data_IF_508099175186
#
_entry.id   IF_508099175186
#
_cell.length_a   1.000
_cell.length_b   1.000
_cell.length_c   1.000
_cell.angle_alpha   90.00
_cell.angle_beta   90.00
_cell.angle_gamma   90.00
#
_symmetry.space_group_name_H-M   'P 1'
#
loop_
_entity.id
_entity.type
_entity.pdbx_description
1 polymer ?
#
# COMPACT_ATOMS: atom_id res chain seq x y z
N UNK A 1 -23.87 -12.50 -7.58
CA UNK A 1 -22.82 -12.84 -7.83
C UNK A 1 -21.93 -12.79 -9.32
N UNK A 2 -23.18 -13.68 -10.28
CA UNK A 2 -22.89 -13.41 -11.97
C UNK A 2 -22.34 -13.07 -12.32
N UNK A 3 -23.31 -11.05 -12.24
CA UNK A 3 -22.92 -10.20 -12.76
C UNK A 3 -21.17 -9.40 -12.21
N UNK A 4 -20.57 -9.80 -11.52
CA UNK A 4 -19.45 -9.52 -11.13
C UNK A 4 -18.22 -10.54 -11.64
N UNK A 5 -18.88 -11.60 -12.35
CA UNK A 5 -17.58 -12.47 -13.01
C UNK A 5 -17.75 -12.17 -14.66
N UNK A 6 -19.21 -11.11 -14.94
CA UNK A 6 -18.95 -10.85 -16.77
C UNK A 6 -18.42 -9.56 -16.16
N UNK A 7 -18.25 -8.51 -15.29
CA UNK A 7 -17.66 -7.77 -15.75
C UNK A 7 -15.88 -7.47 -14.91
N UNK A 8 -15.44 -8.71 -14.75
CA UNK A 8 -14.06 -9.19 -14.54
C UNK A 8 -13.59 -9.47 -15.80
N UNK A 9 -14.99 -10.60 -16.17
CA UNK A 9 -14.51 -11.14 -17.90
C UNK A 9 -14.42 -10.19 -18.62
N UNK A 10 -14.94 -9.33 -18.91
CA UNK A 10 -15.16 -7.71 -19.61
C UNK A 10 -13.79 -7.34 -19.47
N UNK A 11 -13.17 -7.12 -18.01
CA UNK A 11 -11.74 -6.68 -17.94
C UNK A 11 -10.61 -7.28 -18.15
N UNK A 12 -10.96 -8.23 -17.78
CA UNK A 12 -9.79 -9.10 -18.26
C UNK A 12 -9.39 -9.51 -19.66
N UNK A 13 -10.33 -9.71 -20.34
CA UNK A 13 -10.25 -9.04 -21.95
C UNK A 13 -9.84 -8.05 -22.59
N UNK A 14 -10.10 -7.04 -22.08
CA UNK A 14 -9.16 -5.64 -22.21
C UNK A 14 -7.84 -6.15 -22.12
N UNK A 15 -8.03 -5.97 -20.99
CA UNK A 15 -6.40 -6.17 -20.42
C UNK A 15 -5.56 -7.16 -21.17
N UNK A 16 -6.28 -7.90 -21.58
CA UNK A 16 -5.58 -9.27 -22.84
C UNK A 16 -5.33 -8.35 -24.00
N UNK A 17 -6.20 -7.91 -24.67
CA UNK A 17 -6.25 -7.04 -25.71
C UNK A 17 -5.12 -5.91 -25.73
N UNK A 18 -5.24 -5.31 -24.66
CA UNK A 18 -4.40 -4.38 -24.40
C UNK A 18 -2.77 -4.52 -23.72
N UNK A 19 -2.77 -5.51 -23.63
CA UNK A 19 -1.51 -6.36 -22.92
C UNK A 19 0.24 -5.84 -22.93
N UNK A 20 0.18 -5.27 -24.21
CA UNK A 20 1.40 -4.80 -25.19
C UNK A 20 1.18 -3.18 -24.79
N UNK A 21 0.83 -2.53 -23.90
CA UNK A 21 0.47 -1.04 -24.37
C UNK A 21 -0.47 -0.27 -23.14
N UNK A 22 0.17 0.67 -22.68
CA UNK A 22 0.21 1.57 -21.63
C UNK A 22 -1.48 1.16 -20.99
N UNK A 23 -2.48 0.58 -21.90
CA UNK A 23 -3.94 1.11 -21.18
C UNK A 23 -4.04 -0.27 -20.12
N UNK A 24 -3.08 -0.95 -20.18
CA UNK A 24 -3.48 -2.31 -19.35
C UNK A 24 -3.15 -2.12 -18.10
N UNK A 25 -2.37 -0.84 -17.56
CA UNK A 25 -2.22 -0.51 -16.27
C UNK A 25 -3.75 0.15 -15.56
N UNK A 26 -4.83 1.13 -16.00
CA UNK A 26 -5.87 1.27 -16.43
C UNK A 26 -6.82 -0.10 -15.98
N UNK A 27 -6.71 -0.79 -16.97
CA UNK A 27 -7.47 -2.31 -16.98
C UNK A 27 -7.06 -2.84 -15.36
N UNK A 28 -5.88 -3.33 -15.46
CA UNK A 28 -5.45 -3.69 -14.07
C UNK A 28 -6.50 -3.03 -12.77
N UNK A 29 -5.64 -1.33 -13.12
CA UNK A 29 -6.71 -0.55 -12.22
C UNK A 29 -8.21 -0.81 -12.05
N UNK A 30 -8.73 -1.15 -12.78
CA UNK A 30 -9.97 -1.00 -12.99
C UNK A 30 -10.78 -2.24 -12.34
N UNK A 31 -9.87 -3.55 -12.71
CA UNK A 31 -10.32 -4.34 -12.21
C UNK A 31 -10.22 -4.78 -10.64
N UNK A 32 -9.06 -4.31 -9.95
CA UNK A 32 -8.55 -4.04 -8.50
C UNK A 32 -9.64 -3.12 -7.56
N UNK A 33 -10.11 -2.01 -8.20
CA UNK A 33 -10.86 -1.01 -7.85
C UNK A 33 -12.70 -1.71 -8.14
N UNK A 34 -12.61 -2.63 -8.89
CA UNK A 34 -13.97 -3.55 -8.99
C UNK A 34 -14.01 -4.17 -8.05
N UNK A 35 -13.25 -5.03 -7.48
CA UNK A 35 -13.43 -5.89 -6.75
C UNK A 35 -13.24 -5.61 -4.87
N UNK A 36 -12.72 -4.07 -5.01
CA UNK A 36 -12.10 -3.73 -3.63
C UNK A 36 -13.50 -3.12 -3.08
N UNK A 37 -14.19 -2.25 -3.97
CA UNK A 37 -15.90 -1.67 -3.29
C UNK A 37 -16.80 -2.39 -3.27
N UNK A 38 -17.32 -3.77 -3.57
CA UNK A 38 -18.41 -4.93 -3.29
C UNK A 38 -17.19 -5.60 -1.83
N UNK A 39 -16.45 -5.95 -2.06
CA UNK A 39 -15.70 -6.16 -0.91
C UNK A 39 -15.52 -5.50 0.56
N UNK A 40 -15.47 -4.11 0.34
CA UNK A 40 -15.16 -2.76 1.73
C UNK A 40 -16.54 -3.16 1.93
N UNK A 41 -17.78 -2.90 1.12
CA UNK A 41 -19.02 -2.98 1.77
C UNK A 41 -19.70 -4.65 2.29
N UNK A 42 -18.95 -5.26 1.70
CA UNK A 42 -19.90 -6.33 2.63
C UNK A 42 -19.24 -6.90 3.93
N UNK A 43 -18.01 -6.32 4.41
CA UNK A 43 -17.00 -6.26 5.19
C UNK A 43 -17.47 -5.34 6.30
N UNK A 44 -17.86 -4.16 5.98
CA UNK A 44 -18.66 -2.99 6.40
C UNK A 44 -19.95 -3.58 6.72
N UNK A 45 -21.36 -4.00 6.04
CA UNK A 45 -22.16 -4.29 6.94
C UNK A 45 -21.89 -5.47 7.81
N UNK A 46 -21.10 -6.68 7.46
CA UNK A 46 -20.40 -7.63 8.70
C UNK A 46 -20.18 -6.88 10.07
N UNK A 47 -19.32 -5.48 9.93
CA UNK A 47 -19.24 -5.24 11.00
C UNK A 47 -20.18 -3.76 11.34
N UNK A 48 -21.28 -3.97 11.30
CA UNK A 48 -22.83 -2.97 11.56
C UNK A 48 -22.58 -1.94 10.95
N UNK A 49 -21.35 -1.34 10.16
CA UNK A 49 -21.44 -0.02 9.72
C UNK A 49 -22.14 0.35 8.34
N UNK A 50 -23.30 0.73 7.99
CA UNK A 50 -24.13 0.85 6.39
C UNK A 50 -23.37 1.57 5.92
N UNK A 51 -22.29 1.13 4.57
CA UNK A 51 -21.29 1.88 3.72
C UNK A 51 -22.39 2.10 2.37
N UNK A 52 -23.36 3.04 2.62
CA UNK A 52 -23.86 3.62 1.24
C UNK A 52 -23.62 4.32 0.21
N UNK A 53 -22.56 4.94 0.68
CA UNK A 53 -22.08 6.17 -0.02
C UNK A 53 -20.77 5.96 -1.23
N UNK A 54 -21.00 6.52 -2.20
CA UNK A 54 -20.10 5.72 -3.50
C UNK A 54 -20.30 6.81 -4.19
N UNK A 55 -18.93 7.45 -5.17
CA UNK A 55 -18.99 8.37 -6.52
C UNK A 55 -19.23 7.33 -7.81
N UNK A 56 -19.90 6.79 -7.54
CA UNK A 56 -20.34 5.60 -9.04
C UNK A 56 -20.54 4.44 -8.18
N UNK A 57 -21.80 4.83 -9.20
CA UNK A 57 -22.79 3.77 -8.86
C UNK A 57 -22.95 2.45 -9.79
N UNK A 58 -23.16 1.45 -9.38
CA UNK A 58 -22.84 0.04 -10.45
C UNK A 58 -23.25 0.14 -11.56
N UNK A 59 -24.84 0.81 -11.73
CA UNK A 59 -25.31 1.28 -13.19
C UNK A 59 -24.28 2.01 -14.20
N UNK A 60 -23.96 2.64 -13.72
CA UNK A 60 -23.02 3.95 -14.08
C UNK A 60 -21.68 3.40 -14.84
N UNK A 61 -20.84 2.82 -14.40
CA UNK A 61 -19.88 1.76 -14.39
C UNK A 61 -20.05 0.73 -15.76
N UNK A 62 -21.19 0.09 -15.50
CA UNK A 62 -21.58 -0.95 -16.45
C UNK A 62 -22.18 0.01 -17.64
N UNK A 63 -22.43 1.12 -17.45
CA UNK A 63 -22.90 1.60 -18.77
C UNK A 63 -21.82 2.37 -19.45
N UNK A 64 -21.08 3.18 -18.73
CA UNK A 64 -19.95 3.89 -19.44
C UNK A 64 -18.63 2.58 -20.15
N UNK A 65 -18.65 1.24 -19.45
CA UNK A 65 -17.62 0.38 -20.09
C UNK A 65 -18.17 -0.48 -21.02
N UNK A 66 -20.03 -0.74 -21.02
CA UNK A 66 -20.13 -1.33 -22.14
C UNK A 66 -20.35 -0.56 -22.86
N UNK A 67 -21.27 0.44 -22.70
CA UNK A 67 -21.07 0.94 -24.22
C UNK A 67 -19.81 1.82 -24.72
N UNK A 68 -18.86 2.02 -24.07
CA UNK A 68 -17.57 2.15 -24.41
C UNK A 68 -17.05 1.19 -25.46
N UNK A 69 -16.74 -0.03 -25.11
CA UNK A 69 -16.87 -1.50 -25.65
C UNK A 69 -17.69 -1.73 -26.48
N UNK A 70 -19.16 -1.49 -26.44
CA UNK A 70 -19.77 -1.89 -27.78
C UNK A 70 -20.23 -1.15 -29.27
N UNK A 71 -19.86 0.02 -28.70
CA UNK A 71 -19.82 1.25 -29.53
C UNK A 71 -18.64 1.62 -30.31
N UNK A 72 -17.17 1.22 -29.97
CA UNK A 72 -15.78 1.70 -30.46
C UNK A 72 -16.07 0.86 -31.32
N UNK A 73 -16.14 -0.16 -31.80
CA UNK A 73 -15.76 -1.22 -33.24
C UNK A 73 -16.88 -0.47 -34.50
N UNK A 74 -17.51 0.30 -33.98
CA UNK A 74 -18.66 0.80 -35.08
C UNK A 74 -18.14 2.16 -35.37
N UNK A 75 -17.48 2.94 -34.78
CA UNK A 75 -17.02 4.28 -34.77
C UNK A 75 -15.96 3.59 -35.60
N UNK A 76 -14.96 2.63 -34.81
CA UNK A 76 -13.62 2.71 -35.82
C UNK A 76 -14.21 1.74 -37.29
N UNK A 77 -15.10 1.38 -37.27
CA UNK A 77 -14.98 0.63 -38.67
C UNK A 77 -15.83 1.86 -39.76
N UNK A 78 -15.96 3.01 -39.50
CA UNK A 78 -16.53 4.42 -40.26
C UNK A 78 -15.61 5.22 -40.74
N UNK A 79 -14.18 5.26 -39.02
CA UNK A 79 -13.15 6.25 -39.26
C UNK A 79 -11.98 5.22 -39.98
N UNK A 80 -11.62 4.52 -39.68
CA UNK A 80 -10.52 3.83 -39.73
C UNK A 80 -10.73 2.10 -40.36
N UNK A 81 -11.11 2.13 -41.38
CA UNK A 81 -11.50 0.71 -41.71
C UNK A 81 -10.42 -0.22 -41.96
N UNK A 82 -8.99 0.19 -42.42
CA UNK A 82 -7.93 -0.67 -42.48
C UNK A 82 -6.99 -1.19 -41.50
N UNK A 83 -7.36 -0.58 -40.50
CA UNK A 83 -6.47 -1.04 -39.14
C UNK A 83 -6.95 -2.71 -38.30
N UNK A 84 -5.87 -3.52 -38.53
CA UNK A 84 -6.78 -4.94 -37.93
C UNK A 84 -6.22 -4.85 -36.40
N UNK A 85 -5.83 -3.94 -36.05
CA UNK A 85 -6.03 -3.93 -34.54
C UNK A 85 -5.80 -2.08 -34.24
N UNK A 86 -7.45 -1.84 -34.23
CA UNK A 86 -7.26 -0.29 -33.50
C UNK A 86 -7.68 -0.08 -32.68
N UNK A 87 -6.86 0.79 -32.07
CA UNK A 87 -6.86 1.01 -30.29
C UNK A 87 -8.24 1.90 -30.41
N UNK A 88 -9.50 0.81 -29.25
CA UNK A 88 -10.45 1.19 -28.81
C UNK A 88 -10.58 2.61 -28.27
N UNK A 89 -10.23 3.99 -28.67
CA UNK A 89 -10.48 4.82 -27.68
C UNK A 89 -11.31 5.16 -26.89
N UNK A 90 -12.81 5.17 -27.23
CA UNK A 90 -13.87 5.01 -27.07
C UNK A 90 -14.20 4.19 -25.60
N UNK A 91 -13.51 3.24 -25.54
CA UNK A 91 -13.75 1.94 -24.89
C UNK A 91 -12.65 2.53 -23.80
N UNK A 92 -11.10 2.77 -23.91
CA UNK A 92 -9.61 3.07 -23.40
C UNK A 92 -10.95 4.81 -22.36
N UNK A 93 -11.18 5.63 -22.99
CA UNK A 93 -11.64 6.25 -22.12
C UNK A 93 -12.76 5.86 -21.34
N UNK A 94 -13.71 5.19 -21.31
CA UNK A 94 -14.33 4.96 -20.41
C UNK A 94 -14.01 3.40 -19.51
N UNK A 95 -12.74 3.01 -19.84
CA UNK A 95 -11.98 2.30 -19.18
C UNK A 95 -11.20 2.92 -17.91
N UNK A 96 -9.97 4.26 -18.27
CA UNK A 96 -9.46 5.42 -17.55
C UNK A 96 -10.53 5.65 -16.18
N UNK A 97 -11.86 6.00 -17.35
CA UNK A 97 -12.55 6.62 -16.23
C UNK A 97 -12.86 5.63 -15.44
N UNK A 98 -13.41 4.74 -15.35
CA UNK A 98 -13.79 4.20 -14.17
C UNK A 98 -13.18 2.83 -13.92
N UNK A 99 -11.91 3.01 -13.96
CA UNK A 99 -10.24 2.65 -13.09
C UNK A 99 -10.26 3.94 -11.85
N UNK A 100 -10.58 4.90 -12.23
CA UNK A 100 -10.18 5.96 -11.63
C UNK A 100 -10.89 6.10 -10.66
N UNK A 101 -12.84 5.91 -11.08
CA UNK A 101 -13.50 6.09 -10.01
C UNK A 101 -14.02 4.86 -9.12
N UNK A 102 -13.55 4.02 -9.68
CA UNK A 102 -13.63 2.80 -9.18
C UNK A 102 -12.68 2.63 -7.68
N UNK A 103 -11.09 2.85 -7.95
CA UNK A 103 -10.28 3.13 -7.06
C UNK A 103 -10.64 4.31 -6.05
N UNK A 104 -11.17 5.52 -6.52
CA UNK A 104 -11.87 6.85 -5.77
C UNK A 104 -12.57 6.36 -4.85
N UNK A 105 -13.85 5.66 -5.75
CA UNK A 105 -14.72 4.97 -4.52
C UNK A 105 -14.57 3.93 -3.81
N UNK A 106 -14.13 2.83 -3.27
CA UNK A 106 -13.13 1.98 -3.05
C UNK A 106 -12.47 2.66 -1.70
N UNK A 107 -11.19 3.66 -2.07
CA UNK A 107 -10.40 4.58 -0.79
C UNK A 107 -11.26 5.53 0.03
N UNK A 108 -12.56 6.03 -0.35
CA UNK A 108 -13.60 6.42 0.07
C UNK A 108 -13.83 5.79 1.08
N UNK A 109 -14.75 4.89 0.75
CA UNK A 109 -15.27 3.83 1.73
C UNK A 109 -14.78 2.98 2.61
N UNK A 110 -13.96 2.92 2.37
CA UNK A 110 -12.85 2.19 3.05
C UNK A 110 -12.09 3.18 4.58
N UNK A 111 -11.60 4.14 4.25
CA UNK A 111 -11.69 5.22 4.88
C UNK A 111 -12.89 5.08 6.10
N UNK A 112 -14.06 5.83 5.23
CA UNK A 112 -14.99 5.91 6.24
C UNK A 112 -15.66 4.65 6.90
N UNK A 113 -15.22 3.37 6.56
CA UNK A 113 -15.54 2.03 7.90
C UNK A 113 -13.82 2.75 8.65
N UNK A 114 -13.16 2.59 8.34
CA UNK A 114 -11.81 2.77 9.03
C UNK A 114 -12.61 4.18 10.27
N UNK A 115 -12.82 5.14 9.84
CA UNK A 115 -13.40 5.99 10.61
C UNK A 115 -14.73 5.60 11.60
N UNK A 116 -15.16 4.90 11.17
CA UNK A 116 -16.70 4.32 11.73
C UNK A 116 -16.10 3.13 12.84
N UNK A 117 -14.97 2.73 12.63
CA UNK A 117 -14.49 1.87 13.52
C UNK A 117 -13.35 1.95 14.75
N UNK A 118 -12.61 3.19 14.34
CA UNK A 118 -12.13 3.86 15.21
C UNK A 118 -12.45 3.81 16.51
N UNK A 119 -11.83 3.37 17.22
CA UNK A 119 -12.35 3.89 18.41
C UNK A 119 -12.11 5.88 19.07
N UNK A 120 -12.81 6.65 19.43
CA UNK A 120 -12.95 7.89 19.59
C UNK A 120 -11.52 8.10 20.63
N UNK A 121 -10.52 7.72 20.32
CA UNK A 121 -8.98 7.79 20.45
C UNK A 121 -8.54 9.20 20.96
N UNK A 122 -8.71 9.21 22.56
CA UNK A 122 -8.15 10.58 23.72
C UNK A 122 -6.84 10.70 23.17
N UNK A 123 -6.98 12.25 22.80
CA UNK A 123 -5.60 13.21 22.37
C UNK A 123 -4.07 12.60 22.03
N UNK A 124 -3.98 11.76 21.26
CA UNK A 124 -2.70 11.54 20.72
C UNK A 124 -1.92 12.91 19.89
N UNK A 125 -0.91 12.97 20.08
CA UNK A 125 -0.11 14.13 19.60
C UNK A 125 -0.64 14.20 17.97
N UNK A 126 -0.91 15.44 17.57
CA UNK A 126 -1.35 15.75 16.10
C UNK A 126 -0.83 14.86 15.18
N UNK A 127 -0.99 14.20 14.06
CA UNK A 127 -0.47 13.33 13.09
C UNK A 127 0.53 13.57 12.43
N UNK A 128 0.62 15.10 12.38
CA UNK A 128 2.14 15.73 11.86
C UNK A 128 3.35 15.58 12.85
N UNK A 129 2.71 15.14 14.02
CA UNK A 129 3.83 15.90 14.60
C UNK A 129 4.77 13.92 14.31
N UNK A 130 3.70 13.06 15.02
CA UNK A 130 3.99 11.66 14.95
C UNK A 130 4.54 11.70 13.52
N UNK A 131 4.39 11.93 12.33
CA UNK A 131 4.84 11.82 11.50
C UNK A 131 6.48 12.59 11.47
N UNK A 132 6.57 14.18 11.53
CA UNK A 132 7.43 14.37 11.69
C UNK A 132 8.92 13.45 12.55
N UNK A 133 8.20 13.43 13.96
CA UNK A 133 9.19 13.05 15.10
C UNK A 133 9.86 11.38 14.58
N UNK A 134 8.62 10.80 13.71
CA UNK A 134 9.56 9.06 13.35
C UNK A 134 10.29 9.74 11.83
N UNK A 135 10.00 10.59 11.08
CA UNK A 135 10.89 10.62 10.26
C UNK A 135 12.22 11.47 10.42
N UNK A 136 12.27 11.87 11.76
CA UNK A 136 13.26 13.06 12.37
C UNK A 136 14.41 11.58 12.92
N UNK A 137 13.63 10.64 13.62
CA UNK A 137 14.50 9.41 14.06
C UNK A 137 14.95 8.52 13.05
N UNK A 138 14.51 8.17 11.65
CA UNK A 138 14.80 8.01 10.65
C UNK A 138 16.36 8.46 10.34
N UNK A 139 15.91 9.65 10.24
CA UNK A 139 16.93 10.40 9.53
C UNK A 139 18.38 10.56 10.63
N UNK A 140 18.29 10.33 11.83
CA UNK A 140 19.10 10.33 13.07
C UNK A 140 19.50 8.36 13.00
N UNK A 141 19.30 8.10 12.78
CA UNK A 141 19.36 6.28 12.42
C UNK A 141 19.89 6.02 11.32
N UNK A 142 19.72 6.90 10.18
CA UNK A 142 20.46 6.78 8.75
C UNK A 142 21.76 7.87 9.17
N UNK A 143 21.74 8.97 9.90
CA UNK A 143 23.34 9.23 10.22
C UNK A 143 24.13 8.72 10.75
N UNK A 144 23.54 7.50 12.04
CA UNK A 144 24.30 6.98 12.76
C UNK A 144 24.72 5.43 11.83
N UNK A 145 24.11 5.52 11.61
CA UNK A 145 24.41 3.97 10.27
C UNK A 145 25.81 4.82 9.47
N UNK A 146 25.14 5.15 8.90
CA UNK A 146 26.31 6.01 8.02
C UNK A 146 28.04 5.73 8.53
N UNK A 147 27.65 6.93 9.66
CA UNK A 147 29.09 7.25 10.63
C UNK A 147 29.68 6.03 10.96
N UNK A 148 29.14 4.99 11.22
CA UNK A 148 29.44 3.61 11.36
C UNK A 148 30.38 2.55 9.99
N UNK A 149 29.56 2.94 9.40
CA UNK A 149 29.90 2.14 8.00
C UNK A 149 30.93 2.98 7.54
N UNK A 150 31.59 4.24 7.62
CA UNK A 150 32.64 4.92 7.29
C UNK A 150 33.71 4.75 7.92
N UNK A 151 33.50 4.62 9.62
CA UNK A 151 34.59 4.05 10.63
C UNK A 151 35.18 2.94 10.42
N UNK A 152 34.06 1.49 10.13
CA UNK A 152 34.32 0.71 9.77
C UNK A 152 35.09 0.06 8.62
N UNK A 153 35.25 1.08 7.68
CA UNK A 153 35.77 0.84 6.21
C UNK A 153 37.33 1.77 6.56
N UNK A 154 37.02 2.93 6.94
CA UNK A 154 38.68 3.63 6.97
C UNK A 154 39.31 3.23 8.12
N UNK A 155 39.05 2.93 8.90
CA UNK A 155 39.69 2.42 10.31
C UNK A 155 39.95 1.30 10.89
N UNK A 156 38.66 0.49 10.27
CA UNK A 156 38.98 -0.88 11.10
C UNK A 156 39.44 -2.11 9.05
N UNK A 157 39.43 -1.16 8.10
CA UNK A 157 39.78 -1.81 7.04
C UNK A 157 38.66 -3.00 6.32
N UNK A 158 37.33 -3.26 6.66
CA UNK A 158 36.57 -3.97 6.88
C UNK A 158 36.04 -4.06 5.35
N UNK A 159 35.65 -5.03 4.92
CA UNK A 159 34.82 -4.92 3.72
C UNK A 159 33.40 -4.41 3.62
N UNK A 160 33.13 -3.03 3.01
CA UNK A 160 32.53 -2.33 2.56
C UNK A 160 30.72 -3.49 3.37
N UNK A 161 30.67 -4.77 2.38
CA UNK A 161 29.16 -5.24 2.55
C UNK A 161 29.38 -5.52 4.38
N UNK A 162 30.08 -6.30 4.81
CA UNK A 162 30.21 -6.58 6.38
C UNK A 162 30.03 -5.21 6.97
N UNK A 163 30.47 -4.17 7.23
CA UNK A 163 30.38 -2.43 7.61
C UNK A 163 28.90 -2.18 7.01
N UNK A 164 28.22 -2.19 6.08
CA UNK A 164 27.14 -2.40 6.06
C UNK A 164 25.85 -3.17 6.50
N UNK A 165 26.33 -4.24 6.98
CA UNK A 165 25.30 -5.10 7.93
C UNK A 165 25.04 -4.58 8.76
N UNK A 166 26.29 -4.45 9.91
CA UNK A 166 26.43 -3.90 11.49
C UNK A 166 26.05 -2.56 11.47
N UNK A 167 26.82 -1.58 10.04
CA UNK A 167 25.72 0.29 10.04
C UNK A 167 24.02 0.10 10.36
N UNK A 168 23.38 -0.75 9.35
CA UNK A 168 22.47 -0.97 9.17
C UNK A 168 21.51 -1.92 10.31
N UNK A 169 22.02 -2.79 11.38
CA UNK A 169 22.14 -3.43 12.35
C UNK A 169 21.79 -2.01 13.34
N UNK A 170 22.50 -0.90 13.46
CA UNK A 170 22.76 -0.08 14.37
C UNK A 170 21.49 0.95 14.67
N UNK A 171 21.57 1.79 13.26
CA UNK A 171 20.70 1.79 12.70
C UNK A 171 19.21 1.37 12.91
N UNK A 172 19.20 0.31 12.89
CA UNK A 172 17.71 -0.09 13.61
C UNK A 172 17.06 -0.16 14.79
N UNK A 173 18.01 -0.45 15.66
CA UNK A 173 18.38 -0.40 17.26
C UNK A 173 18.19 1.23 17.53
N UNK A 174 18.77 2.12 17.12
CA UNK A 174 18.58 3.87 17.13
C UNK A 174 17.26 3.66 16.49
N UNK A 175 16.84 3.16 15.43
CA UNK A 175 15.64 4.12 14.62
C UNK A 175 14.27 3.40 15.94
N UNK A 176 14.84 2.24 16.62
CA UNK A 176 13.36 1.60 17.33
C UNK A 176 13.31 2.76 18.71
N UNK A 177 14.62 2.46 19.47
CA UNK A 177 14.86 3.13 20.76
C UNK A 177 14.01 4.49 20.58
N UNK A 178 14.43 5.46 19.51
CA UNK A 178 14.34 6.78 19.61
C UNK A 178 12.47 6.68 19.01
N UNK A 179 11.83 5.67 18.63
CA UNK A 179 10.63 5.73 18.01
C UNK A 179 9.51 5.07 19.42
N UNK A 180 10.35 4.13 20.01
CA UNK A 180 9.84 3.66 21.53
C UNK A 180 9.62 5.06 22.42
N UNK A 181 10.38 5.51 22.98
CA UNK A 181 10.90 6.61 23.70
C UNK A 181 9.87 7.86 23.60
N UNK A 182 10.54 8.59 22.38
CA UNK A 182 9.94 9.97 21.95
C UNK A 182 8.86 9.32 20.94
N UNK A 183 8.72 8.71 19.89
CA UNK A 183 7.49 8.73 19.23
C UNK A 183 5.92 8.22 19.49
N UNK A 184 6.11 7.29 20.21
CA UNK A 184 5.00 6.46 20.43
C UNK A 184 5.02 5.93 21.91
N UNK A 185 5.80 6.35 22.59
CA UNK A 185 5.99 6.34 24.43
C UNK A 185 5.16 5.06 25.06
N UNK A 186 5.49 4.13 24.33
CA UNK A 186 5.44 2.54 24.27
C UNK A 186 5.75 2.38 25.68
N UNK A 187 5.15 1.58 26.66
CA UNK A 187 5.97 0.65 27.43
C UNK A 187 5.80 -0.66 27.70
N UNK A 188 5.61 -1.38 26.36
CA UNK A 188 5.37 -2.65 26.76
C UNK A 188 6.62 -3.47 26.54
N UNK A 189 6.28 -4.72 26.74
CA UNK A 189 7.71 -5.60 26.37
C UNK A 189 8.40 -5.53 25.30
N UNK A 190 10.19 -5.34 25.75
CA UNK A 190 10.78 -5.19 24.75
C UNK A 190 11.39 -5.99 23.68
N UNK A 191 11.64 -7.33 24.07
CA UNK A 191 11.49 -8.93 23.13
C UNK A 191 10.78 -8.59 22.05
N UNK A 192 9.34 -8.69 22.44
CA UNK A 192 7.72 -8.63 21.94
C UNK A 192 8.20 -7.54 20.57
N UNK A 193 8.22 -6.46 21.16
CA UNK A 193 8.27 -5.27 20.16
C UNK A 193 8.94 -5.24 18.92
N UNK A 194 10.63 -5.61 19.77
CA UNK A 194 12.15 -5.50 18.66
C UNK A 194 11.58 -6.69 17.63
N UNK A 195 11.28 -8.03 18.23
CA UNK A 195 10.87 -9.36 17.46
C UNK A 195 9.60 -8.38 15.85
N UNK A 196 8.83 -7.81 16.33
CA UNK A 196 7.31 -7.44 15.43
C UNK A 196 8.00 -6.14 14.68
N UNK A 197 8.89 -5.28 14.94
CA UNK A 197 9.69 -4.02 14.77
C UNK A 197 10.77 -4.78 13.49
N UNK A 198 11.45 -5.89 13.88
CA UNK A 198 12.78 -6.65 12.95
C UNK A 198 11.31 -7.25 11.42
N UNK A 199 10.63 -7.77 11.83
CA UNK A 199 9.58 -8.34 10.33
C UNK A 199 9.24 -6.73 9.80
N UNK A 200 8.50 -5.90 10.67
CA UNK A 200 8.54 -4.68 9.66
C UNK A 200 9.42 -4.35 8.98
N UNK A 201 10.61 -4.26 9.58
CA UNK A 201 11.69 -3.40 9.04
C UNK A 201 12.60 -3.99 7.86
N UNK A 202 12.54 -5.39 8.12
CA UNK A 202 13.24 -6.61 7.18
C UNK A 202 12.35 -6.98 5.95
N UNK A 203 10.76 -6.66 6.13
CA UNK A 203 9.75 -6.68 4.72
C UNK A 203 9.88 -5.25 4.08
N UNK A 204 10.07 -3.96 4.94
CA UNK A 204 10.58 -2.89 4.46
C UNK A 204 11.33 -3.01 3.24
N UNK A 205 12.52 -3.09 3.89
CA UNK A 205 14.16 -3.80 3.47
C UNK A 205 13.59 -4.13 1.54
N UNK A 206 13.02 -5.42 2.01
CA UNK A 206 12.63 -5.98 0.59
C UNK A 206 11.52 -5.59 -0.55
N UNK A 207 10.64 -4.63 0.21
CA UNK A 207 10.11 -3.78 -0.45
C UNK A 207 10.63 -2.80 -1.19
N UNK A 208 11.68 -1.91 -0.34
CA UNK A 208 12.14 -1.40 -1.24
C UNK A 208 13.34 -1.71 -2.68
N UNK A 209 13.72 -2.70 -2.01
CA UNK A 209 15.00 -3.45 -3.04
C UNK A 209 13.87 -3.60 -4.34
N UNK A 210 12.92 -4.69 -4.12
CA UNK A 210 12.16 -5.17 -5.37
C UNK A 210 11.50 -3.78 -5.75
N UNK A 211 11.07 -2.76 -5.26
CA UNK A 211 10.36 -1.38 -5.60
C UNK A 211 11.29 -0.64 -6.78
N UNK A 212 12.73 -0.51 -6.45
CA UNK A 212 13.32 -0.26 -7.15
C UNK A 212 13.66 -0.81 -8.54
N UNK A 213 14.03 -2.03 -7.93
CA UNK A 213 13.95 -2.79 -9.10
C UNK A 213 13.01 -2.92 -9.86
N UNK A 214 12.15 -2.99 -10.14
CA UNK A 214 10.64 -3.81 -10.76
C UNK A 214 10.89 -1.87 -11.15
N UNK A 215 10.82 -0.31 -10.72
CA UNK A 215 10.68 0.80 -11.64
C UNK A 215 11.54 1.05 -12.31
N UNK A 216 13.07 0.25 -12.36
CA UNK A 216 13.88 0.50 -13.36
C UNK A 216 14.22 -0.29 -14.60
N UNK A 217 13.54 -1.01 -14.49
CA UNK A 217 12.84 -1.57 -15.62
C UNK A 217 12.08 -1.05 -16.76
N UNK A 218 11.48 -0.01 -16.38
CA UNK A 218 10.61 0.85 -17.10
C UNK A 218 12.11 1.82 -17.81
N UNK A 219 12.32 2.17 -19.03
CA UNK A 219 13.37 2.79 -19.71
C UNK A 219 12.98 4.10 -19.97
N UNK A 220 12.07 4.66 -19.26
CA UNK A 220 12.14 6.16 -19.53
C UNK A 220 11.96 6.92 -18.33
N UNK A 221 11.59 5.85 -16.80
CA UNK A 221 11.73 6.27 -15.36
C UNK A 221 12.87 6.84 -14.88
N UNK A 222 13.24 7.95 -14.75
CA UNK A 222 14.34 8.10 -14.00
C UNK A 222 14.05 7.69 -12.62
N UNK A 223 15.73 6.83 -12.56
CA UNK A 223 16.32 6.29 -11.31
C UNK A 223 16.29 6.67 -10.41
N UNK A 224 16.69 8.19 -10.19
CA UNK A 224 15.92 8.88 -9.01
C UNK A 224 14.28 8.57 -8.62
N UNK A 225 13.74 9.29 -9.77
CA UNK A 225 12.17 9.52 -9.28
C UNK A 225 12.02 8.44 -8.77
N UNK A 226 12.45 7.01 -9.25
CA UNK A 226 11.72 5.46 -8.84
C UNK A 226 12.18 5.04 -7.41
N UNK A 227 13.42 5.30 -7.02
CA UNK A 227 14.14 5.50 -5.93
C UNK A 227 12.99 6.62 -4.64
N UNK A 228 12.76 8.27 -5.13
CA UNK A 228 12.25 8.35 -3.71
C UNK A 228 10.53 8.13 -4.24
N UNK A 229 9.73 7.38 -5.20
CA UNK A 229 8.90 6.89 -5.17
C UNK A 229 8.99 6.20 -4.09
N UNK A 230 9.43 5.16 -4.47
CA UNK A 230 9.33 3.42 -3.93
C UNK A 230 9.38 3.60 -1.71
N UNK A 231 10.47 5.00 -2.03
CA UNK A 231 10.57 4.81 -0.29
C UNK A 231 9.31 5.80 0.19
N UNK A 232 9.03 6.61 -0.54
CA UNK A 232 7.56 7.48 -0.09
C UNK A 232 6.68 6.27 0.29
N UNK A 233 6.45 5.39 -1.13
CA UNK A 233 5.13 4.87 -0.86
C UNK A 233 5.20 3.70 0.36
N UNK A 234 6.16 3.08 0.47
CA UNK A 234 6.70 2.09 1.59
C UNK A 234 6.25 2.87 2.72
N UNK A 235 7.19 3.81 3.09
CA UNK A 235 7.16 4.45 4.23
C UNK A 235 5.80 4.91 4.99
N UNK A 236 4.97 5.32 3.69
CA UNK A 236 3.80 5.66 4.38
C UNK A 236 2.50 4.70 3.92
N UNK A 237 2.62 3.16 3.08
CA UNK A 237 1.92 2.91 3.45
C UNK A 237 1.99 1.73 4.55
N UNK A 238 3.57 1.29 4.33
CA UNK A 238 4.02 0.07 5.56
C UNK A 238 4.40 0.94 6.65
N UNK A 239 5.55 1.73 6.49
CA UNK A 239 6.51 1.26 7.85
C UNK A 239 5.85 2.26 9.04
N UNK A 240 5.13 3.60 8.19
CA UNK A 240 4.16 4.42 9.45
C UNK A 240 2.80 3.27 9.87
N UNK A 241 2.24 3.19 9.03
CA UNK A 241 0.79 2.23 9.41
C UNK A 241 1.78 1.10 10.67
N UNK A 242 2.69 0.04 10.47
CA UNK A 242 2.71 -1.54 10.97
C UNK A 242 3.44 -0.79 12.54
N UNK A 243 3.88 0.53 12.39
CA UNK A 243 5.07 0.91 13.52
C UNK A 243 4.00 1.46 14.40
N UNK A 244 3.05 2.13 13.96
CA UNK A 244 1.81 2.29 14.87
C UNK A 244 0.61 1.88 15.57
N UNK A 245 0.66 0.68 14.60
CA UNK A 245 -0.64 -0.09 15.34
C UNK A 245 -0.49 -1.08 14.98
N UNK A 246 1.27 -1.74 14.94
CA UNK A 246 1.24 -3.37 15.29
C UNK A 246 2.32 -3.56 16.16
N UNK A 247 3.38 -2.39 15.59
CA UNK A 247 4.46 -2.64 16.84
C UNK A 247 4.81 -2.18 17.79
N UNK A 248 4.29 -0.83 17.94
CA UNK A 248 3.84 -0.06 19.57
C UNK A 248 2.57 0.20 20.09
N UNK A 249 1.49 -0.78 19.67
CA UNK A 249 0.24 -1.00 20.23
C UNK A 249 0.28 -1.20 21.27
N UNK A 250 -0.11 -0.76 22.49
CA UNK A 250 -0.26 -1.30 23.82
C UNK A 250 -1.15 -2.45 24.13
N UNK A 251 -2.56 -1.89 23.30
CA UNK A 251 -3.11 -2.33 23.81
C UNK A 251 -4.03 -3.68 23.08
N UNK A 252 -3.55 -4.04 21.80
CA UNK A 252 -3.56 -5.56 21.43
C UNK A 252 -2.48 -6.66 22.24
N UNK A 253 -1.30 -6.00 22.68
CA UNK A 253 -0.82 -6.81 23.61
C UNK A 253 -1.20 -7.15 24.89
N UNK A 254 -2.15 -6.59 25.59
CA UNK A 254 -2.93 -6.78 26.58
C UNK A 254 -4.32 -7.31 26.31
N UNK A 255 -4.65 -7.63 25.16
CA UNK A 255 -5.73 -8.25 24.82
C UNK A 255 -5.89 -9.69 24.17
N UNK A 256 -4.18 -9.85 24.26
CA UNK A 256 -3.70 -10.93 23.37
C UNK A 256 -3.63 -11.85 24.58
N UNK A 257 -2.49 -11.39 25.72
CA UNK A 257 -2.29 -12.09 26.90
C UNK A 257 -3.67 -12.25 27.25
N UNK A 258 -4.24 -11.39 28.05
CA UNK A 258 -5.93 -11.50 28.80
C UNK A 258 -6.60 -12.84 27.53
N UNK A 259 -6.54 -12.74 26.74
CA UNK A 259 -7.02 -13.76 25.82
C UNK A 259 -6.36 -15.57 25.92
N UNK A 260 -4.83 -15.22 26.14
CA UNK A 260 -4.23 -16.47 26.34
C UNK A 260 -4.30 -16.93 28.02
N UNK A 261 -4.43 -16.14 28.65
CA UNK A 261 -4.59 -16.40 30.48
C UNK A 261 -6.20 -16.97 30.70
N UNK A 262 -7.04 -16.96 29.75
CA UNK A 262 -8.81 -17.03 29.60
C UNK A 262 -8.42 -18.69 29.14
N UNK A 263 -7.23 -19.57 28.30
CA UNK A 263 -7.64 -20.46 27.91
C UNK A 263 -7.62 -21.78 28.51
N UNK A 264 -8.65 -22.72 29.26
CA UNK A 264 -8.31 -23.57 30.10
C UNK A 264 -6.93 -24.32 29.61
N UNK A 265 -5.95 -24.55 30.57
CA UNK A 265 -4.83 -25.13 30.33
C UNK A 265 -5.63 -26.71 30.60
N UNK A 266 -5.74 -27.61 29.06
CA UNK A 266 -6.33 -28.81 28.70
C UNK A 266 -5.37 -29.52 29.38
N UNK A 267 -5.21 -30.03 30.41
CA UNK A 267 -4.67 -31.17 31.24
C UNK A 267 -4.74 -32.28 30.41
#
# INVERSE_FOLDING_TARGET
>A
MLDRYVDSAMLMGLAWYYRDTWVLLPALMALLGSSLVPYVRAKGEGLGVNVRDGAMQRLERVLFMGAGTALSPILEAVFWPEEKHPMHWLAVVGLVFVAVMSNVTALSRFRNLVKALAPKRQEARSGKAIIGLNALAGAVATAVDFALVLALVEWAGMLPAWATVLGCGLGAVVNYSINRVLTFKSNGPVARQLARYSVVSGTSALLNAGGVALLTLHPQLAYALGWWLVRGVVYFAWNLPLQRDYVFNNDAAASEDALMEQRPHAA
#
